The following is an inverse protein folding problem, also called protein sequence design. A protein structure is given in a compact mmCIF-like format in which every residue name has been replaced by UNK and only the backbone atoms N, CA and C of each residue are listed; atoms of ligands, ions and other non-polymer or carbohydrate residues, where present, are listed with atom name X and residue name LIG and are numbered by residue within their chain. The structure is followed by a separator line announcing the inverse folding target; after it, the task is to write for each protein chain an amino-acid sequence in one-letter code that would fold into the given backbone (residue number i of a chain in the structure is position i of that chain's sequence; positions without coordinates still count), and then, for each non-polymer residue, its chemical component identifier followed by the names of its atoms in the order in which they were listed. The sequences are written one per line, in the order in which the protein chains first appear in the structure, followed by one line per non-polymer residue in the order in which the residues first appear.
data_IF_216596997969
#
_entry.id   IF_216596997969
#
_cell.length_a   1.000
_cell.length_b   1.000
_cell.length_c   1.000
_cell.angle_alpha   90.00
_cell.angle_beta   90.00
_cell.angle_gamma   90.00
#
_symmetry.space_group_name_H-M   'P 1'
#
loop_
_entity.id
_entity.type
_entity.pdbx_description
1 polymer ?
#
# COMPACT_ATOMS: atom_id res chain seq x y z
N UNK A 1 24.35 -4.42 18.26
CA UNK A 1 24.24 -3.27 17.20
C UNK A 1 23.40 -3.56 15.50
N UNK A 2 21.96 -3.22 15.72
CA UNK A 2 21.20 -3.48 16.47
C UNK A 2 19.68 -4.47 15.46
N UNK A 3 18.92 -4.61 15.85
CA UNK A 3 18.09 -4.77 14.48
C UNK A 3 17.04 -3.60 14.25
N UNK A 4 17.15 -2.89 14.34
CA UNK A 4 16.73 -1.35 14.13
C UNK A 4 15.79 -1.36 12.65
N UNK A 5 16.90 -1.43 11.67
CA UNK A 5 16.53 -1.14 10.27
C UNK A 5 15.07 -2.10 9.79
N UNK A 6 15.28 -3.84 10.14
CA UNK A 6 14.35 -4.51 10.25
C UNK A 6 13.18 -4.19 10.91
N UNK A 7 13.14 -3.65 12.15
CA UNK A 7 12.49 -3.28 13.32
C UNK A 7 11.92 -1.95 12.60
N UNK A 8 12.22 -1.21 11.66
CA UNK A 8 11.63 0.25 11.59
C UNK A 8 11.21 0.07 10.19
N UNK A 9 11.43 -0.83 9.07
CA UNK A 9 10.24 -0.96 7.97
C UNK A 9 9.24 -2.34 8.27
N UNK A 10 9.70 -3.20 9.61
CA UNK A 10 8.33 -3.62 10.11
C UNK A 10 7.06 -2.89 10.68
N UNK A 11 7.63 -2.02 11.68
CA UNK A 11 6.72 -0.81 11.85
C UNK A 11 6.19 -0.45 10.89
N UNK A 12 6.39 0.12 9.73
CA UNK A 12 6.32 1.04 8.94
C UNK A 12 4.46 0.10 7.89
N UNK A 13 5.30 -1.14 7.30
CA UNK A 13 4.22 -1.80 7.28
C UNK A 13 3.20 -2.25 7.97
N UNK A 14 3.44 -2.33 9.66
CA UNK A 14 2.30 -2.58 10.64
C UNK A 14 1.19 -1.10 10.33
N UNK A 15 2.14 -0.11 10.42
CA UNK A 15 1.33 1.21 10.24
C UNK A 15 0.36 1.42 8.78
N UNK A 16 1.24 1.01 7.64
CA UNK A 16 0.26 0.40 6.55
C UNK A 16 -0.68 -0.36 6.54
N UNK A 17 -0.76 -1.28 7.02
CA UNK A 17 -2.16 -2.61 6.99
C UNK A 17 -2.59 -1.84 8.13
N UNK A 18 -2.76 -1.41 9.09
CA UNK A 18 -3.71 -0.69 9.64
C UNK A 18 -4.75 0.48 9.15
N UNK A 19 -3.89 0.94 8.65
CA UNK A 19 -4.76 2.28 7.53
C UNK A 19 -5.93 1.41 6.69
N UNK A 20 -5.06 0.46 5.59
CA UNK A 20 -5.71 -0.65 5.05
C UNK A 20 -7.35 -1.29 5.61
N UNK A 21 -7.15 -1.95 6.30
CA UNK A 21 -7.59 -2.71 7.82
C UNK A 21 -9.09 -1.84 7.84
N UNK A 22 -8.70 -0.43 8.00
CA UNK A 22 -9.48 0.49 8.44
C UNK A 22 -10.35 1.15 7.33
N UNK A 23 -10.48 0.68 6.18
CA UNK A 23 -11.25 0.72 5.03
C UNK A 23 -12.62 0.82 4.83
N UNK A 24 -13.06 -0.92 5.37
CA UNK A 24 -14.26 -1.30 5.65
C UNK A 24 -15.06 -0.73 6.55
N UNK A 25 -14.33 -0.41 7.59
CA UNK A 25 -14.83 0.19 9.13
C UNK A 25 -15.18 1.57 8.72
N UNK A 26 -14.39 2.35 8.17
CA UNK A 26 -15.02 3.91 7.15
C UNK A 26 -16.04 3.85 6.44
N UNK A 27 -16.02 2.77 5.62
CA UNK A 27 -17.03 2.61 4.74
C UNK A 27 -18.55 1.94 5.30
N UNK A 28 -18.30 1.24 6.57
CA UNK A 28 -19.43 0.90 7.29
C UNK A 28 -20.07 2.44 8.13
N UNK A 29 -19.44 3.08 8.67
CA UNK A 29 -20.15 4.67 9.38
C UNK A 29 -20.07 5.50 8.50
N UNK A 30 -20.17 5.63 7.16
CA UNK A 30 -20.26 6.83 6.27
C UNK A 30 -21.52 7.31 6.15
N UNK A 31 -22.70 6.16 6.26
CA UNK A 31 -24.14 6.44 6.39
C UNK A 31 -24.48 6.91 7.25
N UNK A 32 -24.07 6.97 8.54
CA UNK A 32 -24.28 7.63 9.99
C UNK A 32 -23.06 9.25 10.17
N UNK A 33 -22.65 9.95 9.27
CA UNK A 33 -21.65 10.97 9.19
C UNK A 33 -22.10 12.06 8.67
N UNK A 34 -22.40 13.13 9.01
CA UNK A 34 -22.78 14.32 8.12
C UNK A 34 -21.95 14.66 6.96
N UNK A 35 -22.24 15.19 5.75
CA UNK A 35 -21.50 15.73 4.96
C UNK A 35 -19.66 16.13 5.04
N UNK A 36 -20.14 16.90 5.67
CA UNK A 36 -18.48 17.62 6.35
C UNK A 36 -17.73 16.15 6.31
N UNK A 37 -18.03 15.29 7.79
CA UNK A 37 -17.42 14.30 8.10
C UNK A 37 -17.34 13.51 6.93
N UNK A 38 -17.96 13.07 6.14
CA UNK A 38 -17.67 12.10 4.75
C UNK A 38 -16.45 12.68 3.48
N UNK A 39 -16.32 14.25 3.68
CA UNK A 39 -15.34 14.86 2.50
C UNK A 39 -14.24 14.35 3.31
N UNK A 40 -14.03 14.76 4.96
CA UNK A 40 -12.96 14.11 5.65
C UNK A 40 -12.33 12.92 5.62
N UNK A 41 -13.13 11.69 5.75
CA UNK A 41 -12.72 10.24 5.26
C UNK A 41 -12.20 10.33 3.63
N UNK A 42 -13.30 10.49 2.57
CA UNK A 42 -12.52 11.02 1.84
C UNK A 42 -11.38 11.38 1.12
N UNK A 43 -10.85 12.35 1.70
CA UNK A 43 -9.52 12.91 2.02
C UNK A 43 -8.46 12.32 2.32
N UNK A 44 -8.92 12.20 3.06
CA UNK A 44 -7.88 11.24 4.60
C UNK A 44 -7.76 9.55 3.59
N UNK A 45 -8.21 9.09 3.00
CA UNK A 45 -8.22 7.93 2.02
C UNK A 45 -7.32 8.31 1.07
N UNK A 46 -7.43 9.35 -0.32
CA UNK A 46 -7.10 9.79 -0.92
C UNK A 46 -6.00 9.74 -0.67
N UNK A 47 -5.75 10.83 0.19
CA UNK A 47 -4.54 11.47 0.90
C UNK A 47 -3.67 9.80 0.87
N UNK A 48 -3.69 9.24 2.42
CA UNK A 48 -3.00 8.06 2.56
C UNK A 48 -2.73 7.13 1.18
N UNK A 49 -3.38 7.05 0.35
CA UNK A 49 -3.65 5.88 -0.77
C UNK A 49 -2.17 6.68 -1.96
N UNK A 50 -2.87 8.08 -1.97
CA UNK A 50 -1.93 8.52 -3.39
C UNK A 50 -0.41 8.93 -3.27
N UNK A 51 -0.55 9.44 -1.76
CA UNK A 51 0.74 10.42 -1.21
C UNK A 51 1.94 9.00 -0.36
N UNK A 52 1.33 8.39 0.09
CA UNK A 52 1.82 7.20 0.99
C UNK A 52 2.09 5.86 1.13
N UNK A 53 0.92 5.29 0.70
CA UNK A 53 1.04 3.71 0.28
C UNK A 53 1.26 3.61 -1.29
N UNK A 54 0.73 3.66 -2.50
CA UNK A 54 1.23 4.19 -3.72
C UNK A 54 2.71 4.17 -4.15
N UNK A 55 3.19 5.23 -3.98
CA UNK A 55 4.40 5.48 -3.40
C UNK A 55 5.71 4.48 -2.98
N UNK A 56 5.34 4.11 -1.86
CA UNK A 56 5.70 2.97 -1.08
C UNK A 56 5.82 1.47 -1.83
N UNK A 57 4.73 1.53 -2.45
CA UNK A 57 4.62 0.01 -3.03
C UNK A 57 5.53 0.23 -4.56
N UNK A 58 5.72 1.19 -4.91
CA UNK A 58 6.21 1.46 -5.83
C UNK A 58 7.73 1.11 -5.77
N UNK A 59 8.50 1.66 -4.78
CA UNK A 59 9.46 1.17 -4.13
C UNK A 59 9.81 0.14 -4.35
N UNK A 60 9.28 -0.75 -3.73
CA UNK A 60 9.35 -1.78 -3.16
C UNK A 60 9.39 -2.68 -5.14
N UNK A 61 8.31 -2.51 -5.76
CA UNK A 61 8.37 -2.82 -6.96
C UNK A 61 9.88 -2.95 -7.52
N UNK A 62 10.30 -1.55 -7.38
CA UNK A 62 11.47 -1.36 -7.95
C UNK A 62 13.05 -1.86 -7.09
N UNK A 63 12.87 -2.37 -5.92
CA UNK A 63 14.04 -2.72 -5.31
C UNK A 63 13.98 -3.89 -4.89
N UNK A 64 12.85 -4.31 -4.38
CA UNK A 64 12.70 -5.70 -3.21
C UNK A 64 11.96 -6.47 -4.88
N UNK A 65 11.21 -6.40 -5.32
CA UNK A 65 10.84 -7.43 -6.20
C UNK A 65 11.89 -8.21 -7.58
N UNK A 66 12.86 -7.33 -7.77
CA UNK A 66 14.07 -7.69 -8.49
C UNK A 66 14.95 -8.66 -7.75
N UNK A 67 15.00 -8.25 -6.29
CA UNK A 67 15.85 -9.40 -5.19
C UNK A 67 15.64 -10.49 -5.27
N UNK A 68 13.87 -10.31 -4.97
CA UNK A 68 13.22 -11.55 -4.85
C UNK A 68 13.22 -12.69 -6.34
N UNK A 69 12.96 -11.74 -7.63
CA UNK A 69 13.53 -12.58 -8.65
C UNK A 69 14.45 -13.25 -8.99
N UNK A 70 15.88 -12.55 -8.41
CA UNK A 70 17.14 -12.97 -8.68
C UNK A 70 17.16 -14.19 -7.85
N UNK A 71 16.56 -14.22 -6.42
CA UNK A 71 16.78 -15.01 -5.28
C UNK A 71 16.04 -16.35 -5.71
N UNK A 72 14.77 -16.63 -6.35
CA UNK A 72 13.60 -17.32 -6.66
C UNK A 72 13.72 -17.85 -7.63
N UNK A 73 14.13 -17.56 -8.82
CA UNK A 73 13.68 -17.89 -9.84
C UNK A 73 12.94 -17.38 -11.22
N UNK A 74 11.70 -16.65 -9.79
CA UNK A 74 10.42 -16.55 -10.63
C UNK A 74 9.67 -15.26 -10.17
N UNK A 75 9.14 -14.38 -11.15
CA UNK A 75 8.19 -13.56 -10.98
C UNK A 75 6.97 -13.81 -10.33
N UNK A 76 6.94 -14.09 -9.18
CA UNK A 76 5.91 -14.79 -8.31
C UNK A 76 5.31 -13.41 -8.01
N UNK A 77 3.95 -12.69 -8.43
CA UNK A 77 3.39 -11.46 -8.08
C UNK A 77 3.78 -10.13 -8.56
N UNK A 78 4.74 -10.32 -9.56
CA UNK A 78 5.40 -8.87 -9.99
C UNK A 78 4.11 -7.97 -11.09
N UNK A 79 3.48 -9.08 -11.66
CA UNK A 79 2.99 -8.86 -12.81
C UNK A 79 1.47 -8.40 -12.27
N UNK A 80 0.95 -9.06 -11.26
CA UNK A 80 -0.53 -8.99 -10.81
C UNK A 80 -0.28 -7.90 -9.96
N UNK A 81 1.24 -7.27 -9.06
CA UNK A 81 0.84 -6.44 -8.25
C UNK A 81 0.85 -5.02 -9.47
N UNK A 82 1.51 -5.02 -10.53
CA UNK A 82 1.90 -4.00 -11.21
C UNK A 82 0.27 -3.72 -11.75
N UNK A 83 -0.37 -4.72 -12.36
CA UNK A 83 -2.12 -4.61 -12.37
C UNK A 83 -2.54 -3.72 -11.41
N UNK A 84 -2.43 -4.56 -10.08
CA UNK A 84 -3.37 -4.08 -9.17
C UNK A 84 -2.74 -2.41 -8.69
N UNK A 85 -1.62 -1.98 -8.88
CA UNK A 85 -1.31 -0.76 -9.03
C UNK A 85 -2.21 0.27 -9.83
N UNK A 86 -2.33 -0.37 -10.78
CA UNK A 86 -3.48 0.68 -11.61
C UNK A 86 -4.25 0.19 -11.37
N UNK A 87 -5.25 -0.38 -10.76
CA UNK A 87 -6.71 -0.95 -10.88
C UNK A 87 -6.69 -0.01 -9.12
N UNK A 88 -5.94 0.38 -8.64
CA UNK A 88 -5.76 0.75 -7.11
C UNK A 88 -5.64 3.04 -7.41
N UNK A 89 -4.87 2.95 -8.41
CA UNK A 89 -4.79 4.12 -9.02
C UNK A 89 -6.58 4.83 -9.34
N UNK A 90 -6.40 3.70 -10.23
CA UNK A 90 -8.34 4.37 -11.21
C UNK A 90 -9.09 4.45 -9.89
N UNK A 91 -9.19 3.57 -8.53
CA UNK A 91 -10.23 3.54 -7.85
C UNK A 91 -9.75 4.96 -6.76
N UNK A 92 -8.59 5.32 -6.66
CA UNK A 92 -8.22 6.88 -5.75
C UNK A 92 -9.01 7.87 -6.44
N UNK A 93 -8.70 7.89 -8.44
CA UNK A 93 -9.49 8.62 -8.98
C UNK A 93 -11.19 8.25 -8.70
N UNK A 94 -11.26 7.57 -8.91
CA UNK A 94 -13.26 7.52 -8.67
C UNK A 94 -13.37 8.03 -7.26
N UNK A 95 -12.85 7.72 -6.49
CA UNK A 95 -13.18 8.00 -5.27
C UNK A 95 -12.98 9.44 -5.03
N UNK A 96 -12.17 10.23 -5.27
CA UNK A 96 -11.88 11.87 -5.57
C UNK A 96 -12.75 12.41 -5.97
N UNK A 97 -12.99 11.88 -7.10
CA UNK A 97 -14.64 11.96 -8.06
C UNK A 97 -15.80 11.69 -7.98
N UNK A 98 -16.15 10.88 -6.38
CA UNK A 98 -17.29 10.81 -6.40
C UNK A 98 -18.06 11.51 -5.44
N UNK A 99 -19.58 11.98 -5.87
CA UNK A 99 -20.13 12.50 -5.28
C UNK A 99 -20.13 12.32 -3.50
N UNK A 100 -19.85 13.09 -2.37
CA UNK A 100 -19.83 12.65 -0.80
C UNK A 100 -21.25 12.55 -0.73
N UNK A 101 -22.51 12.76 -1.23
CA UNK A 101 -23.46 12.53 -0.71
C UNK A 101 -24.40 11.26 -1.28
N UNK A 102 -23.20 10.46 -2.48
CA UNK A 102 -23.75 9.03 -2.89
C UNK A 102 -23.11 8.40 -1.77
N UNK A 103 -23.64 8.08 -0.56
CA UNK A 103 -23.14 7.14 0.82
C UNK A 103 -22.83 5.71 -0.66
N UNK A 104 -24.03 5.35 -1.06
CA UNK A 104 -23.75 3.91 -1.77
C UNK A 104 -22.32 3.33 -2.55
N UNK A 105 -22.13 4.93 -3.47
CA UNK A 105 -20.90 4.55 -3.94
C UNK A 105 -19.21 4.72 -3.44
N UNK A 106 -19.52 5.65 -2.29
CA UNK A 106 -18.46 5.71 -1.52
C UNK A 106 -17.82 4.66 -0.97
N UNK A 107 -19.11 3.63 -0.28
CA UNK A 107 -18.87 2.34 0.27
C UNK A 107 -18.38 0.91 -0.74
N UNK A 108 -18.63 1.42 -1.17
CA UNK A 108 -18.36 0.35 -3.01
C UNK A 108 -16.79 0.27 -2.98
N UNK A 109 -16.75 1.54 -3.87
CA UNK A 109 -14.97 1.82 -3.71
C UNK A 109 -14.36 1.50 -2.37
N UNK A 110 -14.60 2.08 -1.31
CA UNK A 110 -13.83 1.66 -0.04
C UNK A 110 -13.54 -0.12 0.13
N UNK A 111 -14.23 -0.54 0.15
CA UNK A 111 -14.94 -1.79 -0.01
C UNK A 111 -14.10 -2.22 -1.47
N UNK A 112 -14.36 -2.17 -2.54
CA UNK A 112 -13.29 -2.74 -3.21
C UNK A 112 -11.64 -2.23 -3.55
N UNK A 113 -11.44 -1.09 -2.95
CA UNK A 113 -9.93 -0.91 -2.43
C UNK A 113 -9.50 -1.21 -1.54
N UNK A 114 -10.24 -1.79 -0.49
CA UNK A 114 -9.49 -2.93 0.48
C UNK A 114 -9.86 -4.62 0.25
N UNK A 115 -10.18 -5.08 -0.98
CA UNK A 115 -10.28 -6.29 -1.42
C UNK A 115 -9.34 -6.14 -2.48
N UNK A 116 -8.80 -5.12 -2.92
CA UNK A 116 -7.75 -5.43 -3.93
C UNK A 116 -6.25 -5.24 -2.93
N UNK A 117 -5.94 -4.04 -2.39
CA UNK A 117 -5.06 -3.78 -1.13
C UNK A 117 -4.59 -4.68 -0.40
N UNK A 118 -5.68 -5.88 0.46
CA UNK A 118 -5.36 -7.08 1.06
C UNK A 118 -4.76 -7.92 0.40
N UNK A 119 -5.09 -8.38 -0.94
CA UNK A 119 -4.72 -9.33 -1.60
C UNK A 119 -3.13 -9.01 -1.76
N UNK A 120 -3.16 -7.44 -2.44
CA UNK A 120 -1.30 -7.05 -2.53
C UNK A 120 -0.68 -7.41 -0.86
N UNK A 121 -1.16 -6.47 -0.57
CA UNK A 121 -0.35 -6.86 1.20
C UNK A 121 -0.06 -8.52 1.51
N UNK A 122 -1.30 -9.41 1.77
CA UNK A 122 -0.79 -10.87 1.65
C UNK A 122 0.56 -11.01 0.90
N UNK A 123 0.54 -10.78 -0.59
CA UNK A 123 1.30 -11.13 -1.48
C UNK A 123 2.87 -10.90 -1.19
N UNK A 124 2.84 -9.40 -0.82
CA UNK A 124 3.58 -8.61 -0.44
C UNK A 124 4.84 -9.39 1.13
N UNK A 125 3.77 -9.68 2.43
CA UNK A 125 4.26 -9.96 3.20
C UNK A 125 4.94 -11.44 3.03
N UNK A 126 4.23 -12.81 2.08
CA UNK A 126 5.17 -13.64 1.37
C UNK A 126 6.87 -13.35 1.13
N UNK A 127 6.88 -12.50 -0.15
CA UNK A 127 7.82 -11.85 -0.48
C UNK A 127 8.83 -11.64 0.41
N UNK A 128 8.42 -11.33 1.61
CA UNK A 128 9.32 -10.17 2.86
C UNK A 128 9.60 -11.75 3.89
N UNK A 129 8.78 -12.28 4.31
CA UNK A 129 9.37 -13.71 4.87
C UNK A 129 10.10 -14.73 4.18
N UNK A 130 10.08 -14.96 3.10
CA UNK A 130 11.30 -15.52 2.03
C UNK A 130 12.27 -14.93 2.01
N UNK A 131 12.48 -13.78 1.77
CA UNK A 131 13.83 -12.70 1.64
C UNK A 131 14.10 -13.01 3.16
N UNK A 132 13.66 -12.77 4.19
CA UNK A 132 14.43 -13.02 5.71
C UNK A 132 14.58 -14.19 5.65
N UNK A 133 13.82 -15.25 5.63
CA UNK A 133 14.27 -16.38 5.68
C UNK A 133 15.12 -17.09 4.65
N UNK A 134 15.89 -17.19 3.94
CA UNK A 134 16.83 -17.04 2.45
C UNK A 134 17.89 -16.04 2.63
N UNK A 135 18.06 -15.07 3.56
CA UNK A 135 19.41 -14.57 3.09
C UNK A 135 19.80 -14.14 4.36
N UNK A 136 21.23 -13.75 4.43
CA UNK A 136 21.67 -13.53 5.80
C UNK A 136 21.02 -12.55 5.98
N UNK A 137 20.76 -11.77 7.30
CA UNK A 137 20.21 -10.66 7.94
C UNK A 137 20.89 -9.54 7.45
N UNK A 138 22.25 -9.04 7.01
CA UNK A 138 22.84 -7.53 6.70
C UNK A 138 22.59 -7.34 4.86
N UNK A 139 22.67 -8.18 3.83
CA UNK A 139 22.36 -7.93 2.55
C UNK A 139 20.46 -7.75 3.17
N UNK A 140 19.92 -8.12 3.62
CA UNK A 140 18.16 -7.92 4.17
C UNK A 140 18.11 -6.38 4.87
N UNK A 141 18.40 -6.70 6.13
CA UNK A 141 18.56 -5.14 6.06
C UNK A 141 18.75 -3.79 5.45
N UNK A 142 20.09 -3.94 4.39
CA UNK A 142 20.39 -3.18 3.35
C UNK A 142 19.12 -2.93 2.31
N UNK A 143 18.73 -4.13 2.21
CA UNK A 143 17.09 -4.16 1.09
C UNK A 143 16.11 -3.11 1.76
N UNK A 144 15.96 -3.46 2.78
CA UNK A 144 14.52 -2.96 3.67
C UNK A 144 15.10 -1.48 3.65
N UNK A 145 16.30 -1.01 3.65
CA UNK A 145 16.93 0.19 4.37
C UNK A 145 16.46 1.24 3.13
N UNK A 146 16.70 0.55 1.73
CA UNK A 146 16.93 1.54 0.28
C UNK A 146 15.42 1.32 0.07
N UNK A 147 14.25 0.41 0.83
CA UNK A 147 12.77 0.96 0.63
C UNK A 147 13.01 2.01 1.06
N UNK A 148 12.86 1.96 2.64
CA UNK A 148 11.88 3.07 3.59
C UNK A 148 13.25 4.17 3.24
N UNK A 149 14.20 4.43 3.16
CA UNK A 149 15.21 5.59 2.39
C UNK A 149 14.97 6.15 1.11
N UNK A 150 13.82 5.48 0.18
CA UNK A 150 13.34 5.77 -0.88
C UNK A 150 12.47 6.73 -0.97
N UNK A 151 12.90 8.08 -0.71
CA UNK A 151 11.76 9.16 -0.86
C UNK A 151 10.41 8.63 -2.06
N UNK A 152 9.17 8.85 -2.09
CA UNK A 152 8.72 9.24 -3.69
C UNK A 152 9.10 9.95 -4.46
N UNK A 153 9.95 9.35 -5.80
CA UNK A 153 10.15 10.28 -6.63
C UNK A 153 9.01 11.19 -7.29
N UNK A 154 8.58 11.71 -6.45
CA UNK A 154 7.49 12.91 -6.80
C UNK A 154 8.28 14.13 -7.70
N UNK A 155 7.69 13.51 -9.44
CA UNK A 155 8.38 14.66 -10.64
C UNK A 155 6.58 15.21 -10.47
N UNK A 156 6.56 16.56 -10.09
CA UNK A 156 5.55 17.43 -10.55
C UNK A 156 4.92 17.51 -11.31
N UNK A 157 3.98 17.04 -12.54
CA UNK A 157 3.43 17.57 -13.30
C UNK A 157 3.63 19.18 -13.70
N UNK A 158 3.96 18.99 -14.87
CA UNK A 158 4.45 20.59 -15.35
C UNK A 158 3.55 20.97 -15.65
#
# INVERSE_FOLDING_TARGET
MTLRSTERFRREQIDLLHEVEGLPVMAHELPGLPVQDRIEVVEHVVTFLAEILLPHAEAEQRILYPEARRLFGHDRGSRAVAHDRREVRARIGELAAADVEDVGRLQEILYALHALLAIHLEHETEVYLRLVQSQPDEPVRRLFRRVTEHPPDYTPAA
#
